data_IF_664305861589
#
_entry.id   IF_664305861589
#
_cell.length_a   1.000
_cell.length_b   1.000
_cell.length_c   1.000
_cell.angle_alpha   90.00
_cell.angle_beta   90.00
_cell.angle_gamma   90.00
#
_symmetry.space_group_name_H-M   'P 1'
#
loop_
_entity.id
_entity.type
_entity.pdbx_description
1 polymer ?
#
# COMPACT_ATOMS: atom_id res chain seq x y z
N UNK A 1 -1.62 12.86 12.15
CA UNK A 1 -1.24 12.05 10.88
C UNK A 1 0.65 12.34 10.59
N UNK A 2 1.02 11.04 10.56
CA UNK A 2 2.74 10.84 10.24
C UNK A 2 2.71 10.59 8.91
N UNK A 3 4.01 11.11 8.71
CA UNK A 3 4.58 10.46 7.04
C UNK A 3 5.68 10.41 6.99
N UNK A 4 6.38 9.05 7.15
CA UNK A 4 7.68 8.72 6.71
C UNK A 4 7.79 8.36 5.78
N UNK A 5 9.44 8.93 5.05
CA UNK A 5 9.36 8.17 3.71
C UNK A 5 10.44 6.68 4.49
N UNK A 6 10.57 5.53 4.18
CA UNK A 6 11.59 4.78 4.50
C UNK A 6 12.47 4.36 3.48
N UNK A 7 12.18 4.53 2.24
CA UNK A 7 13.15 4.82 1.13
C UNK A 7 12.49 5.23 0.07
N UNK A 8 13.06 5.79 -1.03
CA UNK A 8 12.58 6.23 -2.27
C UNK A 8 13.89 6.17 -2.96
N UNK A 9 13.95 5.55 -4.63
CA UNK A 9 14.62 5.73 -5.70
C UNK A 9 14.59 4.17 -6.43
N UNK A 10 15.74 3.91 -6.93
CA UNK A 10 15.74 2.96 -7.91
C UNK A 10 16.05 1.94 -6.78
N UNK A 11 16.21 1.96 -5.76
CA UNK A 11 16.72 0.92 -4.46
C UNK A 11 15.63 0.34 -3.91
N UNK A 12 14.99 1.15 -3.68
CA UNK A 12 13.13 0.60 -3.55
C UNK A 12 12.38 2.10 -2.97
N UNK A 13 10.82 1.90 -2.91
CA UNK A 13 10.15 3.02 -2.52
C UNK A 13 9.44 2.32 -1.11
N UNK A 14 9.13 2.96 -0.60
CA UNK A 14 7.94 2.71 0.60
C UNK A 14 7.91 3.47 1.25
N UNK A 15 6.90 4.14 1.89
CA UNK A 15 6.08 5.27 2.95
C UNK A 15 5.46 5.06 3.81
N UNK A 16 5.63 5.12 4.93
CA UNK A 16 4.95 4.61 6.07
C UNK A 16 4.57 6.30 6.77
N UNK A 17 2.69 5.53 6.57
CA UNK A 17 2.07 6.82 7.23
C UNK A 17 1.13 6.16 8.50
N UNK A 18 0.99 6.79 9.44
CA UNK A 18 0.05 6.84 10.33
C UNK A 18 -0.79 7.92 11.25
N UNK A 19 -1.80 7.50 10.89
CA UNK A 19 -3.05 7.96 11.50
C UNK A 19 -3.48 7.45 13.22
N UNK A 20 -5.10 8.43 13.65
CA UNK A 20 -5.13 7.92 14.54
C UNK A 20 -5.09 6.06 15.31
N UNK A 21 -5.90 5.68 13.93
CA UNK A 21 -6.36 4.27 14.51
C UNK A 21 -5.73 3.80 12.92
N UNK A 22 -4.78 3.86 12.30
CA UNK A 22 -4.27 2.96 10.89
C UNK A 22 -2.77 3.90 10.97
N UNK A 23 -2.35 2.37 10.05
CA UNK A 23 -0.62 2.49 9.89
C UNK A 23 -1.04 1.95 9.02
N UNK A 24 -0.21 2.52 7.64
CA UNK A 24 -0.25 1.56 6.14
C UNK A 24 1.03 1.90 5.98
N UNK A 25 1.51 1.26 4.66
CA UNK A 25 2.49 1.15 3.65
C UNK A 25 1.96 1.99 2.09
N UNK A 26 2.67 2.90 1.81
CA UNK A 26 2.82 3.21 0.33
C UNK A 26 4.03 2.16 -0.42
N UNK A 27 3.74 1.26 -1.18
CA UNK A 27 4.41 0.21 -1.71
C UNK A 27 5.44 -0.52 -0.81
N UNK A 28 6.34 -1.67 -1.29
CA UNK A 28 6.52 -1.98 -0.20
C UNK A 28 7.85 -2.40 -1.98
N UNK A 29 9.22 -1.51 -1.41
CA UNK A 29 10.11 -1.90 -2.16
C UNK A 29 11.19 -2.34 -1.98
N UNK A 30 11.33 -2.64 -0.69
CA UNK A 30 12.00 -2.80 0.20
C UNK A 30 12.76 -4.46 -0.05
N UNK A 31 13.23 -5.14 0.81
CA UNK A 31 13.27 -6.48 1.10
C UNK A 31 12.66 -6.64 2.83
N UNK A 32 11.74 -7.58 2.84
CA UNK A 32 10.83 -7.99 4.48
C UNK A 32 12.07 -7.21 5.28
N UNK A 33 12.90 -8.28 5.25
CA UNK A 33 14.04 -7.56 6.43
C UNK A 33 14.33 -6.36 6.45
N UNK A 34 14.05 -5.51 5.64
CA UNK A 34 14.93 -3.89 5.20
C UNK A 34 13.94 -3.30 5.70
N UNK A 35 12.48 -3.26 5.55
CA UNK A 35 11.33 -2.99 5.98
C UNK A 35 11.09 -3.43 7.12
N UNK A 36 11.08 -4.49 8.10
CA UNK A 36 11.26 -4.89 9.22
C UNK A 36 12.33 -3.56 10.33
N UNK A 37 13.56 -3.55 9.86
CA UNK A 37 14.37 -2.75 10.19
C UNK A 37 13.95 -1.39 9.84
N UNK A 38 13.49 -0.62 9.16
CA UNK A 38 13.09 0.30 8.91
C UNK A 38 12.16 0.87 10.01
N UNK A 39 11.21 0.07 10.21
CA UNK A 39 9.72 0.06 10.46
C UNK A 39 10.28 -0.18 12.45
N UNK A 40 11.19 -0.67 12.63
CA UNK A 40 11.88 -0.99 14.03
C UNK A 40 12.43 0.38 14.31
N UNK A 41 13.12 1.66 13.58
CA UNK A 41 13.21 2.61 14.06
C UNK A 41 12.39 3.73 13.88
N UNK A 42 11.07 3.05 13.68
CA UNK A 42 9.97 4.36 14.04
C UNK A 42 9.23 3.94 14.93
N UNK A 43 9.87 2.43 16.00
CA UNK A 43 8.99 1.82 16.90
C UNK A 43 8.03 0.91 16.60
N UNK A 44 8.10 0.66 15.51
CA UNK A 44 6.50 0.53 14.49
C UNK A 44 7.36 -1.59 14.37
N UNK A 45 5.94 -2.55 15.14
CA UNK A 45 6.05 -3.48 14.68
C UNK A 45 5.35 -3.71 13.68
N UNK A 46 6.14 -4.56 13.07
CA UNK A 46 5.47 -5.26 11.40
C UNK A 46 3.81 -5.37 11.29
N UNK A 47 3.77 -6.32 12.10
CA UNK A 47 2.25 -6.57 12.94
C UNK A 47 1.18 -5.51 12.66
N UNK A 48 1.43 -4.62 13.10
CA UNK A 48 0.93 -3.32 13.40
C UNK A 48 0.72 -2.70 11.93
N UNK A 49 1.22 -2.94 10.57
CA UNK A 49 0.66 -2.54 9.57
C UNK A 49 -0.75 -2.98 8.57
N UNK A 50 -1.77 -2.00 8.91
CA UNK A 50 -3.29 -2.64 8.56
C UNK A 50 -3.09 -2.72 7.13
N UNK A 51 -2.27 -2.24 6.30
CA UNK A 51 -2.70 -2.31 4.78
C UNK A 51 -1.19 -1.69 4.33
N UNK A 52 -1.47 -2.25 2.87
CA UNK A 52 -0.12 -1.50 1.60
C UNK A 52 -0.71 -1.31 0.32
N UNK A 53 -0.71 0.24 0.03
CA UNK A 53 -1.46 0.36 -1.12
C UNK A 53 -0.16 0.63 -1.87
N UNK A 54 -0.65 0.03 -3.18
CA UNK A 54 0.66 -0.17 -4.35
C UNK A 54 0.29 0.97 -5.79
N UNK A 55 1.32 1.68 -5.61
CA UNK A 55 1.39 2.63 -6.62
C UNK A 55 1.28 1.61 -8.45
N UNK A 56 2.23 0.80 -8.08
CA UNK A 56 2.21 0.15 -9.75
C UNK A 56 3.36 -1.15 -9.31
N UNK A 57 3.68 -2.27 -10.38
CA UNK A 57 3.94 -3.57 -10.48
C UNK A 57 5.56 -3.49 -10.53
N UNK A 58 6.41 -2.24 -10.64
CA UNK A 58 7.95 -2.28 -10.93
C UNK A 58 8.07 -2.90 -9.55
N UNK A 59 9.50 -3.53 -9.93
CA UNK A 59 10.23 -4.20 -8.58
C UNK A 59 10.48 -3.31 -7.29
N UNK A 60 11.03 -2.21 -7.84
CA UNK A 60 11.25 -1.17 -6.97
C UNK A 60 10.32 -0.68 -5.71
N UNK A 61 8.84 -1.07 -5.96
CA UNK A 61 7.68 -1.19 -5.45
C UNK A 61 6.77 -2.14 -4.73
N UNK A 62 7.58 -3.33 -4.91
CA UNK A 62 6.54 -4.28 -4.86
C UNK A 62 7.68 -5.53 -4.24
N UNK A 63 9.19 -5.09 -3.97
CA UNK A 63 10.03 -6.13 -4.07
C UNK A 63 10.05 -7.02 -2.37
N UNK A 64 9.56 -6.70 -1.21
CA UNK A 64 9.01 -7.14 -0.34
C UNK A 64 7.73 -7.86 -0.37
N UNK A 65 6.54 -7.49 -1.21
CA UNK A 65 5.73 -7.49 -1.15
C UNK A 65 4.89 -8.44 -0.55
N UNK A 66 5.72 -9.68 -1.29
CA UNK A 66 4.67 -11.07 -1.13
C UNK A 66 5.28 -11.70 0.29
N UNK A 67 6.67 -11.54 0.70
CA UNK A 67 7.21 -11.78 1.54
C UNK A 67 6.41 -11.19 3.09
N UNK A 68 6.60 -10.10 2.85
CA UNK A 68 5.97 -9.23 4.11
C UNK A 68 4.55 -9.23 4.18
N UNK A 69 3.75 -10.09 3.06
CA UNK A 69 2.21 -10.07 3.35
C UNK A 69 2.08 -11.69 3.82
N UNK A 70 2.36 -12.43 3.10
CA UNK A 70 2.59 -13.62 4.09
C UNK A 70 3.08 -14.16 5.45
N UNK A 71 4.12 -13.08 5.88
CA UNK A 71 4.36 -12.99 7.40
C UNK A 71 3.82 -12.45 8.01
N UNK A 72 3.20 -11.17 7.63
CA UNK A 72 2.45 -10.24 8.87
C UNK A 72 1.13 -9.92 8.63
N UNK A 73 0.26 -10.41 7.14
CA UNK A 73 -0.89 -10.66 6.55
C UNK A 73 -1.78 -9.23 6.63
N UNK A 74 -1.19 -8.08 6.20
CA UNK A 74 -2.05 -6.69 5.63
C UNK A 74 -2.80 -7.21 5.03
N UNK A 75 -3.73 -6.08 4.76
CA UNK A 75 -4.28 -5.85 3.44
C UNK A 75 -3.64 -5.85 2.60
N UNK A 76 -3.82 -5.83 1.05
CA UNK A 76 -2.96 -5.17 -0.07
C UNK A 76 -4.41 -4.92 -1.03
N UNK A 77 -4.06 -3.63 -1.22
CA UNK A 77 -4.98 -2.78 -2.20
C UNK A 77 -4.30 -2.37 -3.41
N UNK A 78 -4.59 -2.62 -4.94
CA UNK A 78 -4.14 -1.41 -5.84
C UNK A 78 -5.59 -1.48 -6.62
N UNK A 79 -4.98 -0.69 -7.50
CA UNK A 79 -6.05 -0.05 -8.87
C UNK A 79 -6.55 -1.11 -9.18
N UNK A 80 -7.90 -1.25 -9.79
CA UNK A 80 -8.69 -2.63 -10.42
C UNK A 80 -7.23 -2.82 -12.02
N UNK A 81 -7.10 -1.78 -12.71
CA UNK A 81 -6.68 -1.67 -13.85
C UNK A 81 -5.17 -2.18 -13.49
N UNK A 82 -4.47 -2.25 -12.19
CA UNK A 82 -3.23 -2.67 -12.19
C UNK A 82 -3.02 -3.74 -11.69
N UNK A 83 -4.69 -4.62 -11.09
CA UNK A 83 -4.27 -5.86 -10.22
C UNK A 83 -3.60 -6.87 -11.28
N UNK A 84 -3.88 -7.16 -12.93
CA UNK A 84 -3.04 -8.57 -13.59
C UNK A 84 -1.21 -8.39 -13.85
N UNK A 85 -1.04 -6.69 -13.86
CA UNK A 85 0.49 -6.41 -14.09
C UNK A 85 0.86 -7.16 -12.58
N UNK A 86 0.16 -6.80 -11.17
CA UNK A 86 0.49 -6.94 -10.00
C UNK A 86 0.97 -8.31 -9.90
N UNK A 87 -0.13 -9.21 -10.17
CA UNK A 87 -0.48 -10.88 -10.07
C UNK A 87 0.57 -11.44 -10.82
N UNK A 88 1.53 -10.97 -12.61
CA UNK A 88 2.30 -11.48 -13.05
C UNK A 88 3.76 -11.33 -12.44
N UNK A 89 3.70 -10.16 -11.45
CA UNK A 89 5.28 -10.06 -10.51
C UNK A 89 4.99 -10.85 -9.49
N UNK A 90 4.18 -10.92 -8.58
CA UNK A 90 4.04 -11.63 -7.37
C UNK A 90 4.85 -13.22 -7.59
N UNK A 91 5.57 -13.82 -6.72
CA UNK A 91 5.77 -15.08 -6.99
C UNK A 91 4.82 -16.10 -5.85
N UNK A 92 4.23 -15.52 -5.20
CA UNK A 92 3.48 -16.00 -4.45
C UNK A 92 1.75 -15.45 -4.55
N UNK A 93 0.75 -16.38 -4.33
CA UNK A 93 -0.37 -15.81 -4.04
C UNK A 93 -0.80 -14.79 -2.96
N UNK A 94 -1.80 -13.96 -3.49
CA UNK A 94 -1.81 -13.27 -2.12
C UNK A 94 -3.09 -12.73 -2.82
N UNK A 95 -4.01 -12.33 -1.38
CA UNK A 95 -5.46 -11.78 -1.20
C UNK A 95 -5.14 -10.84 -1.77
N UNK A 96 -6.07 -9.74 -2.50
CA UNK A 96 -5.49 -8.68 -3.31
C UNK A 96 -7.06 -7.59 -3.48
N UNK A 97 -7.21 -6.72 -2.65
CA UNK A 97 -8.37 -5.97 -2.46
C UNK A 97 -7.79 -4.89 -3.52
N UNK A 98 -9.00 -4.54 -4.75
CA UNK A 98 -9.11 -3.74 -5.77
C UNK A 98 -10.22 -2.59 -5.26
N UNK A 99 -9.82 -1.44 -6.29
CA UNK A 99 -10.43 0.23 -5.99
C UNK A 99 -10.69 0.27 -7.10
N UNK A 100 -11.70 1.13 -7.40
CA UNK A 100 -11.88 2.58 -8.80
C UNK A 100 -11.03 3.63 -8.56
N UNK A 101 -11.54 4.83 -9.06
CA UNK A 101 -11.33 5.88 -9.09
C UNK A 101 -11.79 6.93 -7.78
N UNK A 102 -12.62 6.17 -7.01
CA UNK A 102 -13.14 6.92 -6.20
C UNK A 102 -12.73 6.70 -4.79
N UNK A 103 -12.86 7.78 -4.08
CA UNK A 103 -12.06 7.62 -2.34
C UNK A 103 -12.66 6.75 -1.74
N UNK A 104 -11.68 5.86 -0.98
CA UNK A 104 -11.84 4.92 0.13
C UNK A 104 -11.21 4.91 1.21
N UNK A 105 -12.24 4.36 2.67
CA UNK A 105 -11.35 4.41 3.78
C UNK A 105 -10.89 3.31 4.57
N UNK A 106 -9.31 3.74 5.00
CA UNK A 106 -9.06 2.23 5.75
C UNK A 106 -8.70 3.09 6.74
N UNK A 107 -9.82 2.50 7.93
CA UNK A 107 -9.62 3.14 9.34
C UNK A 107 -10.21 4.36 8.99
N UNK A 108 -9.27 5.08 9.69
CA UNK A 108 -9.21 6.94 9.70
C UNK A 108 -8.82 7.68 8.69
N UNK A 109 -8.44 6.90 7.97
CA UNK A 109 -7.78 7.53 7.07
C UNK A 109 -8.45 7.10 5.79
N UNK A 110 -8.51 8.50 4.86
CA UNK A 110 -9.19 9.03 3.76
C UNK A 110 -8.13 8.75 2.54
N UNK A 111 -8.61 7.66 1.54
CA UNK A 111 -7.52 7.42 0.12
C UNK A 111 -8.39 8.38 -1.16
N UNK A 112 -7.35 9.05 -1.59
CA UNK A 112 -7.65 9.23 -2.64
C UNK A 112 -6.99 9.05 -4.46
N UNK A 113 -7.73 8.15 -4.47
CA UNK A 113 -6.62 7.33 -5.95
C UNK A 113 -6.13 9.02 -7.05
N UNK A 114 -5.17 8.90 -7.55
CA UNK A 114 -5.33 9.86 -8.36
C UNK A 114 -4.35 8.68 -9.82
N UNK A 115 -4.61 8.70 -10.78
CA UNK A 115 -3.77 8.19 -11.75
C UNK A 115 -2.92 9.30 -12.61
N UNK A 116 -1.17 8.52 -12.51
CA UNK A 116 -0.16 8.83 -12.33
C UNK A 116 0.33 8.87 -14.06
N UNK A 117 0.63 9.79 -14.75
CA UNK A 117 1.06 8.74 -16.13
C UNK A 117 2.60 8.20 -15.90
N UNK A 118 2.55 7.19 -16.82
CA UNK A 118 3.52 6.57 -16.73
C UNK A 118 3.52 5.22 -17.79
N UNK A 119 4.88 4.71 -17.92
CA UNK A 119 5.03 3.67 -18.98
C UNK A 119 4.73 2.44 -18.79
N UNK A 120 3.39 2.34 -17.61
CA UNK A 120 2.83 0.82 -17.05
C UNK A 120 0.93 1.14 -17.21
N UNK A 121 0.87 -0.08 -17.00
CA UNK A 121 -0.53 -0.40 -17.19
C UNK A 121 -1.57 0.63 -16.39
N UNK A 122 -1.10 0.50 -15.20
CA UNK A 122 -1.40 2.18 -14.24
C UNK A 122 -0.69 1.88 -13.17
N UNK A 123 0.13 3.36 -12.89
CA UNK A 123 0.28 4.21 -11.88
C UNK A 123 -0.54 4.49 -11.34
N UNK A 124 -0.31 4.48 -9.93
CA UNK A 124 -1.59 5.27 -8.69
C UNK A 124 -0.88 6.34 -7.75
N UNK A 125 -0.84 7.23 -8.22
CA UNK A 125 -0.94 8.00 -7.01
C UNK A 125 -1.59 8.19 -5.82
N UNK A 126 -1.86 8.26 -4.49
CA UNK A 126 -2.41 8.64 -3.55
C UNK A 126 -2.51 9.59 -3.01
N UNK A 127 -3.83 10.64 -2.80
CA UNK A 127 -3.93 11.43 -1.64
C UNK A 127 -4.39 11.16 -0.61
N UNK A 128 -3.98 11.49 0.47
CA UNK A 128 -3.89 10.39 2.05
C UNK A 128 -4.48 12.12 3.04
N UNK A 129 -5.93 11.52 3.52
CA UNK A 129 -5.94 12.70 4.69
C UNK A 129 -6.87 12.45 6.05
N UNK A 130 -6.81 12.34 7.22
CA UNK A 130 -7.40 12.18 7.97
C UNK A 130 -8.55 12.26 7.94
N UNK A 131 -9.53 11.41 8.28
CA UNK A 131 -11.15 11.59 8.26
C UNK A 131 -11.75 11.77 9.89
N UNK A 132 -11.74 13.36 9.89
CA UNK A 132 -11.86 13.41 11.58
C UNK A 132 -13.62 13.30 11.62
N UNK A 133 -14.30 13.17 10.41
CA UNK A 133 -15.71 13.11 11.07
C UNK A 133 -15.63 11.75 10.14
N UNK A 134 -16.64 11.51 10.69
CA UNK A 134 -17.70 9.86 9.96
C UNK A 134 -17.60 9.78 8.72
N UNK A 135 -16.98 10.45 8.00
CA UNK A 135 -17.27 10.25 6.81
C UNK A 135 -18.39 8.86 5.82
N UNK A 136 -19.21 9.80 5.13
CA UNK A 136 -20.25 8.65 4.54
C UNK A 136 -19.84 8.17 3.51
N UNK A 137 -18.64 7.98 3.16
CA UNK A 137 -17.43 7.33 1.89
C UNK A 137 -17.86 6.01 1.97
N UNK A 138 -18.98 5.56 1.29
CA UNK A 138 -19.04 4.07 1.26
C UNK A 138 -18.15 3.32 0.25
N UNK A 139 -17.12 2.89 -0.16
CA UNK A 139 -16.27 1.55 -0.90
C UNK A 139 -16.41 0.88 -0.37
N UNK A 140 -17.04 0.26 -1.86
CA UNK A 140 -16.84 -1.44 -2.11
C UNK A 140 -15.78 -1.19 -3.02
N UNK A 141 -14.57 -2.25 -2.36
CA UNK A 141 -13.26 -2.64 -3.09
C UNK A 141 -13.67 -4.53 -3.60
N UNK A 142 -12.91 -4.65 -4.41
CA UNK A 142 -13.18 -5.77 -4.68
C UNK A 142 -11.97 -6.47 -4.17
N UNK A 143 -12.50 -7.96 -4.09
CA UNK A 143 -11.10 -8.78 -3.22
C UNK A 143 -10.91 -10.24 -3.68
N UNK A 144 -9.98 -10.33 -4.15
CA UNK A 144 -8.91 -11.40 -5.44
C UNK A 144 -8.65 -12.17 -4.56
N UNK A 145 -8.92 -13.36 -4.68
CA UNK A 145 -7.81 -14.88 -4.00
C UNK A 145 -6.69 -15.06 -5.03
#
# INVERSE_FOLDING_TARGET
MKVCNLSSGSDGNATYIEGTHAKILVDAGLSCKELERRLALLNVAPEEIDAILITHEHTDHIKGLDVFVNRYRPLVFVHKDGLNALRKKLKKPLVISTFDDEPFLIEDLKILPIPVPHDVDRCTGYVISENEKKDKYFHRFGVHY
#
